data_IF_781966042500
#
_entry.id   IF_781966042500
#
_cell.length_a   1.000
_cell.length_b   1.000
_cell.length_c   1.000
_cell.angle_alpha   90.00
_cell.angle_beta   90.00
_cell.angle_gamma   90.00
#
_symmetry.space_group_name_H-M   'P 1'
#
loop_
_entity.id
_entity.type
_entity.pdbx_description
1 polymer ?
#
# COMPACT_ATOMS: atom_id res chain seq x y z
N UNK A 1 16.23 7.06 19.29
CA UNK A 1 15.10 6.59 18.26
C UNK A 1 15.68 6.57 16.77
N UNK A 2 15.90 8.08 16.07
CA UNK A 2 15.93 7.97 15.11
C UNK A 2 17.53 7.65 14.52
N UNK A 3 18.25 7.43 15.52
CA UNK A 3 19.88 7.03 15.05
C UNK A 3 20.05 5.62 14.93
N UNK A 4 19.09 4.72 15.26
CA UNK A 4 19.29 3.16 15.37
C UNK A 4 18.50 3.04 13.32
N UNK A 5 17.69 3.92 13.22
CA UNK A 5 16.82 4.17 11.60
C UNK A 5 18.05 4.51 10.71
N UNK A 6 18.59 5.57 11.17
CA UNK A 6 19.77 6.43 10.36
C UNK A 6 20.48 5.28 9.96
N UNK A 7 20.89 4.29 10.91
CA UNK A 7 22.01 3.36 10.46
C UNK A 7 21.27 2.46 9.64
N UNK A 8 20.36 2.26 9.63
CA UNK A 8 19.71 1.09 8.83
C UNK A 8 19.54 1.78 7.35
N UNK A 9 19.40 3.00 6.85
CA UNK A 9 19.02 3.43 5.47
C UNK A 9 20.67 3.51 4.93
N UNK A 10 21.86 4.21 6.12
CA UNK A 10 22.59 4.40 5.53
C UNK A 10 23.28 2.80 5.27
N UNK A 11 23.10 1.70 5.93
CA UNK A 11 23.56 0.46 5.39
C UNK A 11 22.86 0.06 4.02
N UNK A 12 21.55 0.37 4.00
CA UNK A 12 20.91 0.39 3.12
C UNK A 12 21.79 0.75 1.78
N UNK A 13 21.90 2.30 1.83
CA UNK A 13 22.68 2.61 0.58
C UNK A 13 23.46 2.07 0.35
N UNK A 14 24.68 1.82 1.12
CA UNK A 14 25.71 1.49 1.02
C UNK A 14 25.62 -0.12 0.40
N UNK A 15 24.65 -1.12 0.78
CA UNK A 15 24.53 -2.14 0.15
C UNK A 15 23.81 -1.76 -1.32
N UNK A 16 23.44 -1.21 -1.74
CA UNK A 16 23.02 -0.54 -3.32
C UNK A 16 24.82 0.25 -3.71
N UNK A 17 25.51 0.10 -3.26
CA UNK A 17 26.15 1.33 -3.47
C UNK A 17 26.27 2.36 -3.75
N UNK A 18 25.75 3.32 -3.05
CA UNK A 18 24.94 4.55 -3.20
C UNK A 18 25.63 5.27 -2.48
N UNK A 19 26.66 6.47 -2.54
CA UNK A 19 26.70 7.66 -1.62
C UNK A 19 25.67 8.08 -1.88
N UNK A 20 25.20 9.13 -0.65
CA UNK A 20 23.98 9.36 -0.03
C UNK A 20 24.68 11.21 -1.02
N UNK A 21 25.41 11.63 -0.65
CA UNK A 21 26.39 12.59 -1.91
C UNK A 21 25.87 12.81 -3.29
N UNK A 22 26.12 11.92 -3.17
CA UNK A 22 25.44 11.52 -4.81
C UNK A 22 24.38 11.45 -5.67
N UNK A 23 22.99 11.64 -4.40
CA UNK A 23 21.72 11.44 -4.62
C UNK A 23 21.36 13.04 -4.50
N UNK A 24 21.11 13.66 -5.65
CA UNK A 24 20.56 14.98 -6.20
C UNK A 24 19.22 15.39 -5.67
N UNK A 25 18.46 14.20 -5.92
CA UNK A 25 16.92 13.94 -5.84
C UNK A 25 16.12 12.74 -5.44
N UNK A 26 14.55 12.65 -4.74
CA UNK A 26 14.64 11.34 -5.16
C UNK A 26 13.14 11.54 -5.75
N UNK A 27 12.33 10.26 -6.58
CA UNK A 27 11.21 9.76 -6.38
C UNK A 27 10.83 8.36 -5.81
N UNK A 28 9.37 8.82 -4.66
CA UNK A 28 8.76 8.10 -4.09
C UNK A 28 7.42 7.75 -4.65
N UNK A 29 6.48 6.36 -4.67
CA UNK A 29 5.45 6.18 -4.56
C UNK A 29 5.49 6.40 -6.15
N UNK A 30 6.17 6.70 -7.17
CA UNK A 30 5.81 5.91 -8.41
C UNK A 30 6.46 4.62 -9.11
N UNK A 31 5.64 4.22 -9.78
CA UNK A 31 6.59 2.66 -10.89
C UNK A 31 7.82 3.45 -11.77
N UNK A 32 8.49 2.51 -11.75
CA UNK A 32 9.86 2.63 -12.00
C UNK A 32 9.97 1.97 -13.72
N UNK A 33 9.92 2.36 -14.74
CA UNK A 33 9.97 1.60 -15.66
C UNK A 33 10.53 2.46 -17.01
N UNK A 34 12.36 1.50 -17.10
CA UNK A 34 13.18 2.23 -17.45
C UNK A 34 12.69 1.51 -19.16
N UNK A 35 12.38 0.42 -19.39
CA UNK A 35 12.01 -0.66 -20.44
C UNK A 35 10.89 -0.74 -21.00
N UNK A 36 9.98 -0.28 -21.76
CA UNK A 36 9.12 -0.72 -22.80
C UNK A 36 8.66 -2.28 -22.07
N UNK A 37 9.62 -3.08 -22.58
CA UNK A 37 9.44 -4.21 -22.69
C UNK A 37 8.65 -5.08 -20.75
N UNK A 38 7.05 -5.74 -20.62
CA UNK A 38 6.53 -5.74 -19.76
C UNK A 38 7.33 -6.64 -18.37
N UNK A 39 7.74 -7.72 -19.37
CA UNK A 39 8.56 -8.69 -18.35
C UNK A 39 9.70 -8.00 -17.77
N UNK A 40 10.58 -7.14 -18.22
CA UNK A 40 11.69 -6.98 -17.89
C UNK A 40 11.75 -6.71 -16.45
N UNK A 41 12.59 -7.59 -15.60
CA UNK A 41 12.88 -7.64 -14.63
C UNK A 41 13.09 -6.18 -14.00
N UNK A 42 13.66 -5.59 -14.61
CA UNK A 42 14.21 -3.79 -14.49
C UNK A 42 12.73 -2.63 -14.22
N UNK A 43 11.22 -3.46 -14.55
CA UNK A 43 10.28 -2.74 -14.45
C UNK A 43 9.57 -2.78 -13.19
N UNK A 44 9.77 -1.97 -11.95
CA UNK A 44 9.07 -2.39 -10.66
C UNK A 44 7.81 -1.71 -10.94
N UNK A 45 6.79 -2.33 -9.74
CA UNK A 45 5.28 -2.00 -9.59
C UNK A 45 5.09 -1.90 -8.35
N UNK A 46 4.16 -1.80 -8.15
CA UNK A 46 3.79 -1.87 -6.04
C UNK A 46 3.79 -0.85 -4.92
N UNK A 47 3.68 -1.43 -3.81
CA UNK A 47 4.31 0.16 -3.14
C UNK A 47 5.42 -0.07 -2.59
N UNK A 48 5.87 1.15 -2.16
CA UNK A 48 7.05 1.46 -1.64
C UNK A 48 8.20 1.91 -2.60
N UNK A 49 8.15 2.00 -3.99
CA UNK A 49 9.13 2.38 -4.77
C UNK A 49 9.55 3.55 -4.43
N UNK A 50 11.23 3.41 -3.95
CA UNK A 50 11.91 4.44 -4.09
C UNK A 50 12.80 4.63 -5.41
N UNK A 51 12.88 5.74 -5.71
CA UNK A 51 13.63 6.02 -7.26
C UNK A 51 14.74 7.29 -6.85
N UNK A 52 15.80 6.83 -6.92
CA UNK A 52 17.17 8.16 -6.94
C UNK A 52 17.58 8.59 -7.90
N UNK A 53 17.68 10.31 -8.04
CA UNK A 53 18.64 10.35 -9.01
C UNK A 53 19.63 10.57 -8.73
N UNK A 54 20.64 10.16 -9.24
CA UNK A 54 22.08 10.70 -8.88
C UNK A 54 22.71 11.97 -9.80
N UNK A 55 23.59 12.13 -9.27
CA UNK A 55 24.51 13.78 -9.82
C UNK A 55 25.04 13.05 -11.61
N UNK A 56 25.37 11.67 -11.84
CA UNK A 56 25.58 11.34 -12.79
C UNK A 56 24.39 11.09 -13.90
N UNK A 57 23.46 11.48 -13.40
CA UNK A 57 22.54 11.43 -14.46
C UNK A 57 21.91 9.64 -14.47
N UNK A 58 22.47 9.12 -13.70
CA UNK A 58 21.70 7.70 -13.15
C UNK A 58 20.68 7.60 -12.60
N UNK A 59 19.22 6.71 -12.52
CA UNK A 59 18.90 6.25 -11.89
C UNK A 59 18.95 4.92 -11.02
N UNK A 60 18.40 5.20 -9.98
CA UNK A 60 18.25 3.57 -9.26
C UNK A 60 17.25 3.65 -8.25
N UNK A 61 16.39 2.62 -8.85
CA UNK A 61 15.32 2.53 -8.26
C UNK A 61 14.87 0.98 -7.29
N UNK A 62 14.36 0.86 -6.11
CA UNK A 62 14.50 -0.27 -5.31
C UNK A 62 12.88 -0.21 -4.22
N UNK A 63 12.82 -1.39 -4.46
CA UNK A 63 11.18 -1.60 -3.04
C UNK A 63 12.01 -1.81 -1.98
N UNK A 64 11.18 -1.01 -1.13
CA UNK A 64 11.16 -0.57 0.51
C UNK A 64 10.33 -1.78 0.86
N UNK A 65 11.25 -2.40 1.92
CA UNK A 65 10.20 -3.46 2.93
C UNK A 65 10.22 -3.16 4.23
N UNK A 66 9.72 -3.81 4.84
CA UNK A 66 9.50 -3.96 6.32
C UNK A 66 10.63 -3.58 6.92
N UNK A 67 11.74 -4.22 6.45
CA UNK A 67 13.17 -4.00 7.22
C UNK A 67 13.89 -2.39 7.31
N UNK A 68 13.05 -1.83 5.99
CA UNK A 68 13.35 -0.62 5.85
C UNK A 68 12.54 0.35 5.35
N UNK A 69 11.81 0.59 6.26
CA UNK A 69 10.59 1.45 6.92
C UNK A 69 10.19 2.55 5.72
N UNK A 70 9.38 2.62 4.79
CA UNK A 70 9.35 3.80 3.86
C UNK A 70 9.46 4.83 4.77
N UNK A 71 8.90 5.18 6.04
CA UNK A 71 9.24 6.75 6.19
C UNK A 71 10.05 7.03 7.23
N UNK A 72 11.14 5.98 7.74
CA UNK A 72 12.23 5.86 7.62
C UNK A 72 13.27 6.48 6.89
N UNK A 73 12.94 5.91 5.66
CA UNK A 73 13.86 6.11 4.84
C UNK A 73 13.56 7.74 4.05
N UNK A 74 12.36 8.22 3.73
CA UNK A 74 12.08 9.41 3.76
C UNK A 74 12.46 10.66 4.49
N UNK A 75 12.20 10.23 5.51
CA UNK A 75 12.46 10.83 6.58
C UNK A 75 14.11 11.32 6.82
N UNK A 76 14.73 10.23 6.27
CA UNK A 76 16.67 10.54 6.37
C UNK A 76 17.15 11.54 5.28
N UNK A 77 16.17 10.83 3.84
CA UNK A 77 16.60 11.89 2.53
C UNK A 77 15.83 13.11 2.76
N UNK A 78 15.21 13.98 3.12
CA UNK A 78 14.85 14.88 3.11
C UNK A 78 15.38 15.55 4.61
N UNK A 79 16.39 15.01 5.60
CA UNK A 79 16.69 15.53 6.57
C UNK A 79 18.36 15.73 5.98
N UNK A 80 18.88 14.88 5.60
CA UNK A 80 20.22 15.68 4.40
C UNK A 80 19.91 16.20 3.27
N UNK A 81 18.72 16.90 3.06
CA UNK A 81 17.96 18.32 2.04
C UNK A 81 18.26 17.36 1.05
N UNK A 82 17.64 16.22 0.84
CA UNK A 82 17.49 15.51 -0.18
C UNK A 82 15.98 15.83 -1.03
N UNK A 83 15.66 16.50 -2.16
CA UNK A 83 14.29 17.03 -2.10
C UNK A 83 13.58 16.04 -2.89
N UNK A 84 12.48 15.61 -2.87
CA UNK A 84 11.04 14.79 -3.32
C UNK A 84 10.76 15.50 -4.52
N UNK A 85 11.30 14.75 -6.01
CA UNK A 85 11.05 15.55 -7.18
C UNK A 85 9.55 15.08 -8.09
N UNK A 86 8.85 14.55 -7.24
CA UNK A 86 7.53 13.63 -8.37
C UNK A 86 6.38 14.06 -7.14
N UNK A 87 6.18 15.96 -6.53
CA UNK A 87 5.51 16.50 -5.33
C UNK A 87 4.53 17.67 -6.63
N UNK A 88 3.20 16.63 -6.71
CA UNK A 88 2.32 17.80 -7.65
C UNK A 88 1.35 18.67 -7.08
N UNK A 89 1.69 20.42 -6.80
CA UNK A 89 1.13 20.84 -6.21
C UNK A 89 -0.33 21.20 -6.76
N UNK A 90 -1.77 20.44 -6.06
CA UNK A 90 -2.76 20.22 -6.93
C UNK A 90 -3.52 21.40 -5.78
N UNK A 91 -4.31 22.41 -6.47
CA UNK A 91 -5.03 23.79 -5.90
C UNK A 91 -6.15 22.60 -5.50
N UNK A 92 -6.43 23.08 -4.65
CA UNK A 92 -7.97 22.46 -3.88
C UNK A 92 -9.26 23.27 -4.60
N UNK A 93 -10.51 22.55 -5.29
CA UNK A 93 -11.29 22.96 -6.04
C UNK A 93 -12.50 22.72 -5.07
N UNK A 94 -12.83 21.51 -4.90
CA UNK A 94 -13.63 20.77 -4.61
C UNK A 94 -13.90 19.89 -3.78
N UNK A 95 -14.59 19.76 -2.52
CA UNK A 95 -14.68 18.88 -1.92
C UNK A 95 -15.62 17.78 -2.16
N UNK A 96 -15.72 16.66 -1.65
CA UNK A 96 -17.39 15.49 -1.72
C UNK A 96 -18.53 16.29 -0.94
N UNK A 97 -19.27 16.67 -0.93
CA UNK A 97 -20.84 16.89 -0.47
C UNK A 97 -21.49 16.01 0.81
N UNK A 98 -21.25 14.75 -0.60
CA UNK A 98 -21.99 13.75 -0.16
C UNK A 98 -20.94 12.61 0.35
N UNK A 99 -20.63 11.91 1.08
CA UNK A 99 -19.75 10.24 1.30
C UNK A 99 -19.80 9.84 0.49
N UNK A 100 -18.81 9.55 -0.37
CA UNK A 100 -18.60 8.27 -1.78
C UNK A 100 -17.61 7.38 -1.05
N UNK A 101 -18.43 6.40 -0.95
CA UNK A 101 -18.05 5.34 -0.77
C UNK A 101 -17.33 4.17 -2.01
N UNK A 102 -15.64 4.22 -1.70
CA UNK A 102 -15.23 2.68 -2.93
C UNK A 102 -14.92 1.78 -1.77
N UNK A 103 -16.24 0.82 -1.88
CA UNK A 103 -16.03 -1.03 -1.60
C UNK A 103 -16.27 -1.84 -2.72
N UNK A 104 -15.65 -3.01 -3.10
CA UNK A 104 -16.23 -3.93 -3.28
C UNK A 104 -17.15 -4.99 -2.49
N UNK A 105 -18.08 -5.03 -2.54
CA UNK A 105 -18.23 -6.19 -1.47
C UNK A 105 -18.62 -7.35 -2.79
N UNK A 106 -17.64 -8.09 -1.61
CA UNK A 106 -16.99 -9.42 -2.70
C UNK A 106 -17.47 -10.65 -1.56
N UNK A 107 -17.88 -11.73 -2.05
CA UNK A 107 -18.48 -12.99 -2.17
C UNK A 107 -16.85 -14.07 -1.39
N UNK A 108 -15.39 -13.54 -1.94
CA UNK A 108 -14.30 -14.04 -0.97
C UNK A 108 -14.83 -13.38 0.42
N UNK A 109 -15.18 -12.32 0.71
CA UNK A 109 -14.64 -11.68 2.09
C UNK A 109 -15.66 -12.28 2.74
N UNK A 110 -16.94 -13.13 2.43
CA UNK A 110 -17.81 -13.73 3.06
C UNK A 110 -17.45 -15.51 3.46
N UNK A 111 -17.05 -15.60 2.10
CA UNK A 111 -16.43 -16.97 1.91
C UNK A 111 -15.11 -16.94 3.08
N UNK A 112 -14.23 -16.00 3.09
CA UNK A 112 -13.66 -16.17 3.95
C UNK A 112 -13.68 -16.07 5.61
N UNK A 113 -14.55 -15.26 5.43
CA UNK A 113 -15.33 -15.38 6.97
C UNK A 113 -15.94 -16.69 7.87
N UNK A 114 -16.59 -17.29 6.69
CA UNK A 114 -17.57 -18.21 7.17
C UNK A 114 -16.11 -19.72 7.28
N UNK A 115 -14.96 -19.34 6.73
CA UNK A 115 -14.37 -20.53 6.09
C UNK A 115 -13.68 -20.86 7.59
N UNK A 116 -13.15 -19.39 7.83
CA UNK A 116 -12.65 -19.35 9.64
C UNK A 116 -13.59 -19.61 10.57
N UNK A 117 -14.58 -18.76 10.36
CA UNK A 117 -15.42 -19.77 11.79
C UNK A 117 -15.45 -20.99 11.20
N UNK A 118 -15.47 -21.75 10.01
CA UNK A 118 -15.95 -23.52 10.46
C UNK A 118 -14.53 -24.13 10.66
N UNK A 119 -13.14 -23.08 10.75
CA UNK A 119 -12.10 -23.92 11.19
C UNK A 119 -12.07 -23.37 12.86
N UNK A 120 -12.25 -22.17 13.36
CA UNK A 120 -12.87 -22.37 14.90
C UNK A 120 -13.69 -23.32 15.57
N UNK A 121 -14.96 -23.20 14.97
CA UNK A 121 -15.63 -24.46 15.08
C UNK A 121 -15.30 -26.06 15.34
N UNK A 122 -14.43 -26.67 14.12
CA UNK A 122 -13.47 -27.63 13.80
C UNK A 122 -12.85 -27.77 15.10
N UNK A 123 -12.22 -26.83 15.12
CA UNK A 123 -10.88 -26.78 16.07
C UNK A 123 -11.37 -27.04 17.46
N UNK A 124 -12.57 -26.22 18.24
CA UNK A 124 -13.38 -26.66 19.28
C UNK A 124 -13.76 -28.25 19.25
N UNK A 125 -14.68 -28.55 18.10
CA UNK A 125 -14.85 -29.43 18.29
C UNK A 125 -13.50 -30.87 18.52
N UNK A 126 -12.59 -31.21 17.71
CA UNK A 126 -11.52 -31.82 17.23
C UNK A 126 -10.66 -31.63 19.55
N UNK A 127 -10.78 -30.41 19.93
CA UNK A 127 -10.00 -30.32 21.18
C UNK A 127 -11.08 -31.06 22.54
N UNK A 128 -12.44 -30.98 21.99
CA UNK A 128 -13.71 -31.56 23.06
C UNK A 128 -13.91 -33.06 22.68
N UNK A 129 -13.55 -33.52 21.43
CA UNK A 129 -14.01 -35.01 21.23
C UNK A 129 -12.95 -35.76 21.17
N UNK A 130 -11.66 -35.93 21.20
CA UNK A 130 -10.46 -36.79 21.46
C UNK A 130 -9.67 -36.82 22.90
N UNK A 131 -9.51 -37.64 23.21
CA UNK A 131 -9.40 -37.46 24.96
C UNK A 131 -7.34 -37.41 24.52
N UNK A 132 -7.10 -36.53 25.24
CA UNK A 132 -5.43 -36.57 25.22
C UNK A 132 -4.69 -35.41 24.25
N UNK A 133 -3.86 -35.72 24.07
CA UNK A 133 -2.48 -34.84 23.30
C UNK A 133 -3.03 -34.79 22.17
N UNK A 134 -3.44 -35.70 21.57
CA UNK A 134 -3.88 -35.70 19.87
C UNK A 134 -4.78 -34.87 19.34
N UNK A 135 -6.20 -34.97 20.56
CA UNK A 135 -6.75 -33.71 19.98
C UNK A 135 -6.41 -31.78 19.98
N UNK A 136 -5.39 -32.18 20.81
CA UNK A 136 -4.62 -30.66 21.09
C UNK A 136 -3.97 -30.58 19.86
N UNK A 137 -2.97 -31.89 19.61
CA UNK A 137 -2.13 -31.31 18.04
C UNK A 137 -2.66 -31.18 16.87
N UNK A 138 -4.07 -31.85 16.50
CA UNK A 138 -4.95 -31.44 15.32
C UNK A 138 -5.97 -30.32 15.39
N UNK A 139 -6.29 -29.82 16.73
CA UNK A 139 -6.86 -28.18 16.47
C UNK A 139 -6.15 -27.33 16.29
N UNK A 140 -4.73 -27.62 16.81
CA UNK A 140 -3.81 -26.76 16.86
C UNK A 140 -3.53 -26.19 15.31
N UNK A 141 -4.13 -26.69 14.86
CA UNK A 141 -3.68 -26.26 13.20
C UNK A 141 -4.37 -25.44 12.73
N UNK A 142 -6.01 -25.99 13.34
CA UNK A 142 -7.56 -25.71 12.81
C UNK A 142 -7.15 -24.09 13.27
N UNK A 143 -6.62 -24.07 14.08
CA UNK A 143 -6.76 -22.62 15.30
C UNK A 143 -5.93 -21.64 14.62
N UNK A 144 -4.61 -22.12 13.98
CA UNK A 144 -3.71 -21.29 13.05
C UNK A 144 -4.38 -20.62 12.13
N UNK A 145 -4.90 -21.59 11.42
CA UNK A 145 -5.65 -21.74 10.31
C UNK A 145 -7.32 -20.33 10.16
N UNK A 146 -7.68 -20.85 11.44
CA UNK A 146 -9.27 -19.81 11.67
C UNK A 146 -8.21 -18.54 11.71
N UNK A 147 -7.03 -18.21 12.33
CA UNK A 147 -6.79 -16.69 13.29
C UNK A 147 -6.12 -16.37 11.80
N UNK A 148 -5.21 -17.16 11.07
CA UNK A 148 -5.04 -16.35 10.07
C UNK A 148 -5.66 -15.55 8.39
N UNK A 149 -7.53 -16.63 8.87
CA UNK A 149 -7.96 -16.46 8.16
C UNK A 149 -8.27 -14.94 8.61
N UNK A 150 -8.46 -14.51 10.13
CA UNK A 150 -8.98 -13.60 10.31
C UNK A 150 -8.37 -12.37 10.44
N UNK A 151 -6.97 -12.79 10.31
CA UNK A 151 -6.06 -12.06 10.16
C UNK A 151 -6.19 -11.54 8.29
N UNK A 152 -6.31 -11.88 7.31
CA UNK A 152 -6.33 -12.31 6.47
C UNK A 152 -7.65 -10.98 5.92
N UNK A 153 -8.74 -11.12 6.51
CA UNK A 153 -10.11 -10.02 6.65
C UNK A 153 -9.60 -8.75 7.05
N UNK A 154 -9.19 -9.05 8.38
CA UNK A 154 -8.64 -7.20 8.91
C UNK A 154 -7.49 -6.45 8.25
N UNK A 155 -6.50 -7.31 7.63
CA UNK A 155 -5.74 -6.44 6.84
C UNK A 155 -5.95 -6.60 5.05
N UNK A 156 -6.78 -6.57 4.32
CA UNK A 156 -6.61 -7.13 3.01
C UNK A 156 -7.87 -6.85 2.20
N UNK A 157 -9.34 -6.43 3.52
CA UNK A 157 -10.45 -5.89 2.55
C UNK A 157 -10.84 -4.21 3.34
N UNK A 158 -9.53 -3.71 3.52
CA UNK A 158 -10.35 -2.03 3.82
C UNK A 158 -10.77 -1.71 2.76
N UNK A 159 -11.90 -0.51 2.67
CA UNK A 159 -12.03 0.02 1.53
C UNK A 159 -12.50 1.66 2.56
N UNK A 160 -12.56 2.82 1.30
CA UNK A 160 -12.03 3.89 1.40
C UNK A 160 -13.45 4.77 1.38
N UNK A 161 -13.57 5.85 2.35
CA UNK A 161 -14.98 6.54 1.82
C UNK A 161 -14.52 8.28 2.20
N UNK A 162 -14.75 8.74 1.34
CA UNK A 162 -14.61 10.19 1.00
C UNK A 162 -15.55 11.50 1.56
N UNK A 163 -15.43 12.41 2.87
CA UNK A 163 -16.59 13.20 3.67
C UNK A 163 -16.17 14.79 3.01
N UNK A 164 -16.45 15.41 3.12
CA UNK A 164 -16.32 17.37 3.54
C UNK A 164 -15.23 17.23 4.07
N UNK A 165 -15.02 16.37 4.87
CA UNK A 165 -13.75 16.88 5.83
C UNK A 165 -12.44 15.69 5.47
N UNK A 166 -12.49 14.81 5.32
CA UNK A 166 -11.34 13.71 5.55
C UNK A 166 -11.52 12.56 4.40
N UNK A 167 -10.98 12.32 4.02
CA UNK A 167 -10.63 10.51 3.83
C UNK A 167 -11.05 9.89 4.67
N UNK A 168 -11.51 8.95 4.95
CA UNK A 168 -11.61 8.10 5.48
C UNK A 168 -11.42 6.35 5.04
N UNK A 169 -10.60 5.34 5.99
CA UNK A 169 -10.02 4.28 5.77
C UNK A 169 -10.46 3.35 7.01
N UNK A 170 -11.61 2.44 6.42
CA UNK A 170 -11.96 1.65 7.08
C UNK A 170 -11.52 0.09 6.86
N UNK A 171 -11.37 -0.82 8.03
CA UNK A 171 -10.58 -1.88 8.31
C UNK A 171 -11.94 -2.66 9.13
N UNK A 172 -11.50 -3.50 9.21
CA UNK A 172 -12.74 -4.49 10.00
C UNK A 172 -12.34 -3.79 11.97
N UNK A 173 -13.39 -3.41 12.28
CA UNK A 173 -12.88 -2.81 13.54
C UNK A 173 -12.19 -1.78 13.77
N UNK A 174 -12.07 -1.46 12.74
CA UNK A 174 -11.45 0.35 12.76
C UNK A 174 -11.39 1.28 11.94
N UNK A 175 -11.85 2.59 12.31
CA UNK A 175 -11.91 3.50 11.72
C UNK A 175 -10.84 4.60 11.14
N UNK A 176 -9.91 4.88 10.29
CA UNK A 176 -9.18 5.84 10.40
C UNK A 176 -9.62 7.44 9.25
N UNK A 177 -9.40 7.70 9.76
CA UNK A 177 -9.83 9.74 9.58
C UNK A 177 -8.71 10.01 8.95
N UNK A 178 -7.92 10.90 7.81
CA UNK A 178 -7.43 11.57 7.21
C UNK A 178 -7.45 12.50 6.72
N UNK A 179 -7.26 13.93 7.18
CA UNK A 179 -7.79 15.36 6.88
C UNK A 179 -7.26 15.52 5.57
N UNK A 180 -7.71 16.27 4.76
CA UNK A 180 -6.94 16.67 2.75
C UNK A 180 -5.67 16.88 3.04
N UNK A 181 -5.75 17.83 4.31
CA UNK A 181 -4.33 18.89 4.36
C UNK A 181 -3.49 18.01 5.34
N UNK A 182 -3.54 17.43 5.86
CA UNK A 182 -3.01 16.05 6.51
C UNK A 182 -2.03 14.83 5.21
N UNK A 183 -3.16 14.83 4.46
CA UNK A 183 -2.57 13.99 2.98
C UNK A 183 -1.40 14.31 1.74
N UNK A 184 -0.15 14.27 1.87
CA UNK A 184 0.67 14.97 1.20
C UNK A 184 0.76 14.34 0.11
N UNK A 185 0.63 13.03 -0.05
CA UNK A 185 0.87 12.59 -1.63
C UNK A 185 -0.23 11.02 -1.37
N UNK A 186 -0.66 10.44 -2.15
CA UNK A 186 -1.34 9.27 -2.42
C UNK A 186 -1.70 8.61 -3.64
N UNK A 187 -1.14 7.51 -3.76
CA UNK A 187 -0.61 6.63 -4.98
C UNK A 187 -1.45 5.26 -5.10
N UNK A 188 -2.38 5.01 -5.95
CA UNK A 188 -3.37 3.18 -5.84
C UNK A 188 -2.57 2.35 -7.16
N UNK A 189 -1.62 1.20 -6.52
CA UNK A 189 -1.50 0.37 -7.60
C UNK A 189 -1.54 -1.09 -7.26
N UNK A 190 -1.40 -1.89 -7.93
CA UNK A 190 -1.00 -3.38 -7.77
C UNK A 190 -0.51 -3.61 -6.51
N UNK A 191 -1.10 -4.52 -5.59
CA UNK A 191 -0.16 -5.51 -4.46
C UNK A 191 0.63 -6.05 -5.84
N UNK A 192 1.92 -6.59 -4.72
CA UNK A 192 2.89 -7.35 -5.49
C UNK A 192 2.58 -8.98 -5.80
N UNK A 193 1.57 -9.11 -5.11
CA UNK A 193 1.26 -10.69 -4.83
C UNK A 193 0.43 -11.09 -5.91
N UNK A 194 0.24 -12.42 -6.27
CA UNK A 194 -0.19 -12.74 -7.33
C UNK A 194 -2.00 -12.96 -6.96
N UNK A 195 -2.54 -12.67 -5.97
CA UNK A 195 -4.09 -12.18 -5.27
C UNK A 195 -4.71 -11.00 -6.18
N UNK A 196 -3.74 -10.49 -7.21
CA UNK A 196 -4.49 -9.10 -7.43
C UNK A 196 -5.13 -8.07 -6.72
N UNK A 197 -4.81 -7.87 -5.47
CA UNK A 197 -5.05 -6.85 -4.78
C UNK A 197 -5.00 -5.41 -5.09
N UNK A 198 -5.54 -4.25 -5.27
CA UNK A 198 -5.07 -2.98 -5.24
C UNK A 198 -4.95 -2.68 -3.81
N UNK A 199 -3.76 -1.76 -3.60
CA UNK A 199 -3.09 -0.80 -2.83
C UNK A 199 -3.51 0.68 -3.30
N UNK A 200 -3.50 0.70 -1.60
CA UNK A 200 -3.49 2.63 -1.26
C UNK A 200 -2.31 2.98 -0.59
N UNK A 201 -1.22 3.38 -0.75
CA UNK A 201 -0.25 3.99 -0.09
C UNK A 201 -0.25 5.68 -0.40
N UNK A 202 -0.08 5.97 0.67
CA UNK A 202 -0.14 7.42 1.22
C UNK A 202 0.89 7.84 2.35
N UNK A 203 1.39 9.15 1.82
CA UNK A 203 2.48 9.70 2.41
C UNK A 203 1.39 10.95 3.02
N UNK A 204 1.81 11.14 4.57
CA UNK A 204 1.28 12.64 4.98
C UNK A 204 2.23 13.62 5.11
N UNK A 205 1.66 14.63 5.64
CA UNK A 205 2.74 15.97 5.54
C UNK A 205 3.57 15.92 6.14
N UNK A 206 3.86 14.91 7.76
CA UNK A 206 5.02 14.77 8.50
C UNK A 206 5.87 14.09 7.60
N UNK A 207 5.62 13.06 6.39
CA UNK A 207 6.49 12.67 6.05
C UNK A 207 6.09 10.59 6.49
N UNK A 208 5.02 10.41 6.99
CA UNK A 208 4.94 9.54 7.75
C UNK A 208 3.98 8.13 6.75
N UNK A 209 4.79 7.29 6.30
CA UNK A 209 3.63 6.00 5.32
C UNK A 209 3.04 5.20 6.01
N UNK A 210 2.11 4.79 5.03
CA UNK A 210 0.81 4.48 5.28
C UNK A 210 0.71 3.31 4.03
N UNK A 211 0.32 1.87 4.49
CA UNK A 211 -0.31 1.17 3.04
C UNK A 211 -1.21 0.34 3.96
N UNK A 212 -2.53 0.68 2.81
CA UNK A 212 -3.32 0.03 2.80
C UNK A 212 -3.93 -1.27 1.85
N UNK A 213 -4.57 -2.18 1.97
CA UNK A 213 -5.24 -2.73 0.89
C UNK A 213 -6.74 -3.02 0.87
N UNK A 214 -6.85 -2.20 -0.22
CA UNK A 214 -8.09 -1.62 -0.63
C UNK A 214 -8.63 -2.85 -1.57
N UNK A 215 -8.35 -4.05 -1.49
CA UNK A 215 -9.22 -4.95 -1.97
C UNK A 215 -9.22 -5.10 -3.79
N UNK A 216 -10.30 -5.43 -4.30
CA UNK A 216 -10.42 -5.46 -5.53
C UNK A 216 -11.47 -4.24 -6.16
N UNK A 217 -11.58 -2.79 -5.78
CA UNK A 217 -12.32 -2.27 -5.76
C UNK A 217 -12.35 -1.95 -7.46
N UNK A 218 -13.11 -1.87 -8.69
CA UNK A 218 -12.77 -1.66 -9.77
C UNK A 218 -12.13 -0.33 -10.23
N UNK A 219 -11.52 -0.24 -11.33
CA UNK A 219 -10.37 0.52 -11.63
C UNK A 219 -10.91 2.07 -11.71
N UNK A 220 -12.25 1.78 -12.76
CA UNK A 220 -12.94 2.90 -12.72
C UNK A 220 -13.45 3.84 -11.76
N UNK A 221 -13.64 3.55 -10.89
CA UNK A 221 -14.18 3.43 -9.18
C UNK A 221 -12.92 3.85 -8.27
N UNK A 222 -11.67 3.46 -8.99
CA UNK A 222 -10.29 4.08 -8.05
C UNK A 222 -9.61 5.26 -8.54
N UNK A 223 -9.98 5.28 -10.78
CA UNK A 223 -10.20 6.45 -10.83
C UNK A 223 -11.00 7.37 -10.49
N UNK A 224 -12.10 7.37 -10.28
CA UNK A 224 -13.05 8.44 -9.83
C UNK A 224 -13.04 8.71 -7.87
N UNK A 225 -12.02 7.82 -7.29
CA UNK A 225 -11.66 7.99 -5.90
C UNK A 225 -10.53 8.81 -6.28
N UNK A 226 -9.31 9.02 -7.33
CA UNK A 226 -8.39 9.60 -7.69
C UNK A 226 -8.71 11.46 -7.68
N UNK A 227 -9.53 11.04 -8.71
CA UNK A 227 -10.34 12.58 -8.97
C UNK A 227 -10.44 13.21 -8.24
N UNK A 228 -11.50 12.69 -7.36
CA UNK A 228 -12.48 13.60 -6.15
C UNK A 228 -10.85 13.57 -4.81
N UNK A 229 -10.06 13.18 -5.12
CA UNK A 229 -8.74 13.37 -4.07
C UNK A 229 -8.21 14.74 -4.75
N UNK A 230 -7.65 14.83 -5.78
CA UNK A 230 -6.83 15.70 -6.33
C UNK A 230 -7.96 16.77 -6.47
N UNK A 231 -9.31 17.04 -6.48
CA UNK A 231 -9.89 18.20 -6.34
C UNK A 231 -10.38 18.02 -5.06
N UNK A 232 -10.24 17.96 -4.46
CA UNK A 232 -9.94 17.79 -2.78
C UNK A 232 -8.80 18.76 -2.56
N UNK A 233 -7.48 18.90 -3.25
CA UNK A 233 -6.14 19.14 -3.22
C UNK A 233 -5.03 18.41 -2.72
N UNK A 234 -5.59 16.96 -3.17
CA UNK A 234 -4.34 15.86 -2.58
C UNK A 234 -3.31 15.38 -4.18
N UNK A 235 -2.58 15.49 -3.91
CA UNK A 235 -1.17 14.50 -4.65
C UNK A 235 -1.67 13.23 -4.98
N UNK A 236 -3.14 13.09 -5.84
CA UNK A 236 -3.34 11.55 -5.80
C UNK A 236 -2.69 10.83 -7.40
N UNK A 237 -2.56 10.22 -7.30
CA UNK A 237 -2.19 9.05 -8.46
C UNK A 237 -2.57 7.93 -8.90
N UNK A 238 -3.34 7.43 -9.92
CA UNK A 238 -4.10 5.98 -10.22
C UNK A 238 -2.80 5.70 -11.05
N UNK A 239 -2.05 4.28 -10.72
CA UNK A 239 -1.14 4.24 -11.44
C UNK A 239 -1.81 2.94 -12.60
N UNK A 240 -3.00 2.61 -11.98
CA UNK A 240 -3.83 1.43 -12.98
C UNK A 240 -4.31 1.84 -14.26
N UNK A 241 -4.20 0.98 -15.14
CA UNK A 241 -4.43 1.56 -16.94
C UNK A 241 -6.37 1.07 -16.17
N UNK A 242 -6.90 2.41 -16.58
CA UNK A 242 -8.52 2.51 -16.88
C UNK A 242 -9.32 1.65 -18.28
N UNK A 243 -8.29 1.44 -18.81
CA UNK A 243 -9.27 0.87 -20.09
C UNK A 243 -9.18 -0.88 -20.53
N UNK A 244 -8.03 -1.30 -18.91
CA UNK A 244 -8.02 -2.63 -18.90
C UNK A 244 -8.51 -3.82 -18.32
N UNK A 245 -9.91 -4.93 -18.88
CA UNK A 245 -10.64 -5.77 -18.36
C UNK A 245 -9.76 -6.77 -17.19
N UNK A 246 -8.65 -7.05 -17.62
CA UNK A 246 -7.56 -8.19 -16.98
C UNK A 246 -6.55 -7.70 -15.84
N UNK A 247 -6.42 -8.38 -14.68
CA UNK A 247 -5.44 -7.93 -13.65
C UNK A 247 -3.99 -7.45 -14.19
N UNK A 248 -3.56 -7.20 -15.36
CA UNK A 248 -2.43 -7.23 -15.89
C UNK A 248 -2.37 -5.64 -16.63
N UNK A 249 -1.23 -4.33 -15.72
CA UNK A 249 -1.89 -3.33 -16.74
C UNK A 249 -0.51 -3.61 -17.37
N UNK A 250 0.10 -2.83 -18.71
CA UNK A 250 1.19 -2.72 -19.41
C UNK A 250 0.41 -1.36 -19.48
N UNK A 251 2.04 -0.54 -19.43
CA UNK A 251 2.23 0.86 -19.51
C UNK A 251 1.86 1.47 -20.87
N UNK A 252 0.77 2.70 -20.33
CA UNK A 252 0.85 3.11 -22.34
C UNK A 252 2.32 4.32 -22.34
N UNK A 253 2.31 4.05 -23.32
CA UNK A 253 3.90 5.00 -24.13
C UNK A 253 3.34 6.37 -23.94
N UNK A 254 4.34 7.24 -23.26
CA UNK A 254 4.01 8.58 -23.67
C UNK A 254 4.06 9.02 -24.81
#
# INVERSE_FOLDING_TARGET
MYEKCDRQVERLLRRERIDEREVKTFSFMKRYTPVTDKHSERNLYGPGILTLHLNDGTERAFILHTRHHPTAVVHYLMRKGIPMDNEEQVPRKEVPQQPLTFRRPSLLLVWQALLSLAFFCLGFYLAAMQDGAAGLWLSLPCFVLAIYGSYTLLTRYCYVTLDSHAMQVHSMGRKLAFPYENIRKLNIDFAREQQHTHVLEMLEQNHVYHLYYIGCVPRSRLLELTEALRRAGVDATCSLNPEKRHYYDVYHQQ
#
